data_IF_461636374389
#
_entry.id   IF_461636374389
#
_cell.length_a   1.000
_cell.length_b   1.000
_cell.length_c   1.000
_cell.angle_alpha   90.00
_cell.angle_beta   90.00
_cell.angle_gamma   90.00
#
_symmetry.space_group_name_H-M   'P 1'
#
loop_
_entity.id
_entity.type
_entity.pdbx_description
1 polymer ?
#
# COMPACT_ATOMS: atom_id res chain seq x y z
N UNK A 1 7.52 -0.88 21.25
CA UNK A 1 6.06 0.02 21.23
C UNK A 1 5.46 0.75 20.41
N UNK A 2 4.20 0.20 19.73
CA UNK A 2 4.03 0.67 18.91
C UNK A 2 2.88 2.52 19.01
N UNK A 3 3.92 3.54 18.24
CA UNK A 3 3.07 5.04 18.50
C UNK A 3 1.45 5.22 17.75
N UNK A 4 0.88 5.94 18.93
CA UNK A 4 -0.23 6.12 18.19
C UNK A 4 0.11 7.48 17.54
N UNK A 5 -1.13 7.84 16.95
CA UNK A 5 -0.40 9.14 16.13
C UNK A 5 -1.69 9.70 16.10
N UNK A 6 -2.00 11.33 16.48
CA UNK A 6 -2.78 11.87 16.18
C UNK A 6 -3.02 12.93 14.49
N UNK A 7 -4.44 12.76 13.81
CA UNK A 7 -4.36 13.15 12.82
C UNK A 7 -3.70 14.38 12.30
N UNK A 8 -2.81 15.49 13.24
CA UNK A 8 -1.91 16.23 12.82
C UNK A 8 -0.77 16.28 12.92
N UNK A 9 -0.29 14.94 13.73
CA UNK A 9 1.24 13.94 13.24
C UNK A 9 1.55 13.12 12.33
N UNK A 10 0.05 13.04 11.84
CA UNK A 10 0.54 11.98 10.45
C UNK A 10 0.18 13.07 9.28
N UNK A 11 -0.51 14.35 9.82
CA UNK A 11 -0.53 15.31 8.19
C UNK A 11 1.05 15.85 8.16
N UNK A 12 1.65 15.63 9.04
CA UNK A 12 3.18 16.41 9.02
C UNK A 12 4.04 15.73 9.14
N UNK A 13 4.02 14.67 9.08
CA UNK A 13 5.10 13.90 8.83
C UNK A 13 6.17 13.95 8.21
N UNK A 14 7.76 14.07 8.31
CA UNK A 14 8.37 14.64 7.67
C UNK A 14 8.79 14.01 6.06
N UNK A 15 9.11 14.75 5.22
CA UNK A 15 9.35 14.58 3.88
C UNK A 15 10.48 13.60 3.92
N UNK A 16 11.71 13.88 4.45
CA UNK A 16 12.54 13.18 4.66
C UNK A 16 12.60 11.80 5.18
N UNK A 17 11.33 11.09 5.85
CA UNK A 17 11.45 9.90 5.88
C UNK A 17 10.71 9.26 4.78
N UNK A 18 10.22 9.96 3.81
CA UNK A 18 9.52 9.18 2.67
C UNK A 18 10.10 8.90 1.39
N UNK A 19 9.81 7.86 1.00
CA UNK A 19 8.60 7.19 0.66
C UNK A 19 8.48 6.18 2.01
N UNK A 20 6.93 5.85 2.48
CA UNK A 20 6.88 5.17 3.58
C UNK A 20 5.15 3.89 2.82
N UNK A 21 5.62 2.65 3.07
CA UNK A 21 4.58 1.86 2.88
C UNK A 21 3.56 2.31 4.07
N UNK A 22 1.90 2.08 3.80
CA UNK A 22 0.67 2.35 4.35
C UNK A 22 0.06 1.33 4.11
N UNK A 23 -0.17 0.67 5.37
CA UNK A 23 -1.42 -0.32 5.33
C UNK A 23 -2.79 0.62 5.64
N UNK A 24 -3.74 0.23 5.09
CA UNK A 24 -5.24 0.48 5.62
C UNK A 24 -6.61 -0.54 5.44
N UNK A 25 -6.90 -0.20 7.07
CA UNK A 25 -8.03 -0.93 7.21
C UNK A 25 -9.20 -0.23 7.39
N UNK A 26 -10.33 -0.23 6.21
CA UNK A 26 -11.06 0.76 5.85
C UNK A 26 -12.23 -0.36 6.72
N UNK A 27 -12.85 0.59 7.63
CA UNK A 27 -14.07 0.02 8.77
C UNK A 27 -14.92 -0.45 7.59
N UNK A 28 -15.81 0.75 7.12
CA UNK A 28 -16.97 0.47 6.54
C UNK A 28 -17.16 0.00 4.73
N UNK A 29 -15.93 0.02 4.10
CA UNK A 29 -15.83 -0.56 2.62
C UNK A 29 -16.07 -2.20 2.78
N UNK A 30 -17.23 -2.44 1.66
CA UNK A 30 -17.47 -3.75 1.48
C UNK A 30 -16.39 -4.43 0.87
N UNK A 31 -15.31 -4.00 -0.35
CA UNK A 31 -14.39 -4.50 -1.15
C UNK A 31 -13.12 -5.06 -0.05
N UNK A 32 -13.26 -4.31 1.07
CA UNK A 32 -12.02 -4.60 2.20
C UNK A 32 -12.55 -5.38 2.96
N UNK A 33 -13.89 -5.51 3.61
CA UNK A 33 -14.31 -6.80 4.54
C UNK A 33 -14.21 -7.78 3.76
N UNK A 34 -14.39 -7.98 2.50
CA UNK A 34 -14.12 -9.18 1.21
C UNK A 34 -12.80 -9.49 1.46
N UNK A 35 -11.92 -8.81 1.13
CA UNK A 35 -10.42 -9.15 1.27
C UNK A 35 -10.11 -9.54 2.49
N UNK A 36 -10.69 -8.94 4.00
CA UNK A 36 -10.13 -9.22 5.20
C UNK A 36 -10.66 -10.75 5.31
N UNK A 37 -11.94 -10.89 4.96
CA UNK A 37 -12.56 -11.98 5.34
C UNK A 37 -11.93 -13.04 4.46
N UNK A 38 -11.47 -13.21 2.91
CA UNK A 38 -10.78 -14.30 2.25
C UNK A 38 -9.39 -14.49 2.80
N UNK A 39 -8.82 -13.47 3.41
CA UNK A 39 -6.84 -13.53 3.87
C UNK A 39 -6.94 -13.55 5.20
N UNK A 40 -8.23 -14.01 6.13
CA UNK A 40 -8.05 -14.11 7.21
C UNK A 40 -7.16 -12.43 8.10
N UNK A 41 -7.03 -11.97 7.58
CA UNK A 41 -6.26 -10.25 8.03
C UNK A 41 -7.23 -9.38 8.45
N UNK A 42 -6.75 -8.22 8.57
CA UNK A 42 -6.70 -6.87 9.42
C UNK A 42 -6.29 -5.78 8.22
N UNK A 43 -6.17 -5.83 7.41
CA UNK A 43 -5.73 -4.60 5.67
C UNK A 43 -6.22 -5.30 4.77
N UNK A 44 -7.30 -4.43 4.16
CA UNK A 44 -7.69 -4.41 2.98
C UNK A 44 -7.03 -3.71 1.54
N UNK A 45 -5.88 -2.86 2.40
CA UNK A 45 -5.58 -1.91 0.92
C UNK A 45 -3.83 -1.48 1.16
N UNK A 46 -3.04 -1.16 0.31
CA UNK A 46 -1.60 -0.88 0.49
C UNK A 46 -1.31 0.06 -0.41
N UNK A 47 -1.01 1.50 0.22
CA UNK A 47 -0.51 2.72 -0.33
C UNK A 47 1.00 3.06 -0.20
N UNK A 48 1.60 4.23 -0.66
CA UNK A 48 2.59 4.75 -0.06
C UNK A 48 2.28 6.21 -0.02
N UNK A 49 2.53 6.73 1.90
CA UNK A 49 2.91 8.19 1.87
C UNK A 49 4.14 8.76 0.85
N UNK A 50 3.82 9.35 0.46
CA UNK A 50 5.07 9.71 -0.58
C UNK A 50 5.37 11.40 -0.60
N UNK A 51 4.76 12.06 -0.05
CA UNK A 51 4.88 13.71 0.40
C UNK A 51 3.61 13.77 1.40
N UNK A 52 4.37 14.66 2.37
CA UNK A 52 3.37 15.10 3.65
C UNK A 52 1.74 15.09 3.22
N UNK A 53 0.87 14.42 3.86
CA UNK A 53 -0.37 14.65 3.22
C UNK A 53 -1.06 14.15 1.85
N UNK A 54 -0.10 13.34 1.07
CA UNK A 54 0.05 12.64 -0.05
C UNK A 54 0.17 11.15 -0.48
N UNK A 55 -0.56 10.42 -0.67
CA UNK A 55 -0.52 9.18 -1.12
C UNK A 55 -0.61 8.58 -2.29
N UNK A 56 0.08 7.67 -2.83
CA UNK A 56 -0.07 7.26 -4.11
C UNK A 56 -0.62 5.65 -3.50
N UNK A 57 -1.51 5.97 -4.48
CA UNK A 57 -2.73 4.69 -4.55
C UNK A 57 -3.96 4.41 -5.10
N UNK A 58 -3.50 2.74 -5.33
CA UNK A 58 -4.19 2.18 -6.42
C UNK A 58 -6.02 2.11 -6.18
N UNK A 59 -6.70 2.99 -7.33
CA UNK A 59 -8.49 3.04 -6.53
C UNK A 59 -9.04 2.67 -8.00
N UNK A 60 -10.29 2.32 -8.31
CA UNK A 60 -11.42 1.85 -9.18
C UNK A 60 -10.87 2.45 -10.44
N UNK A 61 -10.35 3.95 -10.69
CA UNK A 61 -9.85 4.36 -11.66
C UNK A 61 -8.19 4.65 -12.24
N UNK A 62 -7.40 4.17 -11.63
CA UNK A 62 -6.20 3.66 -11.32
C UNK A 62 -5.38 3.94 -10.48
N UNK A 63 -3.85 3.75 -10.58
CA UNK A 63 -2.95 4.00 -9.64
C UNK A 63 -2.86 5.73 -9.52
N UNK A 64 -2.88 6.61 -8.68
CA UNK A 64 -3.17 8.00 -8.66
C UNK A 64 -2.56 8.62 -7.03
N UNK A 65 -2.22 9.73 -7.53
CA UNK A 65 -2.04 10.70 -6.17
C UNK A 65 -3.08 10.88 -5.56
N UNK A 66 -3.55 10.85 -3.94
CA UNK A 66 -4.97 10.97 -3.28
C UNK A 66 -4.50 11.50 -1.75
N UNK A 67 -5.37 12.39 -1.39
CA UNK A 67 -5.03 13.09 -0.15
C UNK A 67 -5.16 11.97 0.98
N UNK A 68 -4.36 11.93 2.22
CA UNK A 68 -3.97 11.05 2.78
C UNK A 68 -5.56 11.63 3.91
N UNK A 69 -6.04 12.96 4.35
CA UNK A 69 -7.08 13.04 4.96
C UNK A 69 -7.98 12.59 4.42
N UNK A 70 -8.23 11.96 3.20
CA UNK A 70 -9.58 11.35 2.49
C UNK A 70 -9.59 10.49 3.07
N UNK A 71 -8.63 9.09 4.04
CA UNK A 71 -8.88 8.06 4.54
C UNK A 71 -8.97 8.02 6.51
N UNK A 72 -8.74 9.22 6.88
CA UNK A 72 -8.39 9.73 8.22
C UNK A 72 -10.05 9.33 9.13
N UNK A 73 -11.05 9.53 8.38
CA UNK A 73 -12.43 9.31 8.82
C UNK A 73 -13.17 7.73 8.92
N UNK A 74 -12.66 6.64 7.81
CA UNK A 74 -12.83 5.64 7.95
C UNK A 74 -11.97 4.19 7.60
N UNK A 75 -10.94 4.91 8.04
CA UNK A 75 -9.64 3.87 7.43
C UNK A 75 -8.40 3.68 9.17
N UNK A 76 -8.29 2.87 9.64
CA UNK A 76 -7.13 2.57 10.45
C UNK A 76 -6.14 2.33 9.30
N UNK A 77 -4.74 2.96 9.98
CA UNK A 77 -3.77 3.28 9.46
C UNK A 77 -2.29 2.62 10.17
N UNK A 78 -1.50 1.64 9.50
CA UNK A 78 -0.63 1.28 9.73
C UNK A 78 1.02 1.80 8.89
N UNK A 79 1.69 2.64 9.93
CA UNK A 79 2.48 3.08 8.54
C UNK A 79 3.94 2.57 9.13
N UNK A 80 4.72 1.79 7.83
CA UNK A 80 6.36 1.38 7.90
C UNK A 80 6.96 2.22 7.44
N UNK A 81 8.15 2.57 8.21
CA UNK A 81 9.34 3.24 8.22
C UNK A 81 10.64 2.28 7.50
N UNK A 82 11.80 1.92 7.14
CA UNK A 82 12.77 1.59 6.87
C UNK A 82 13.96 2.85 7.59
N UNK A 83 14.55 2.82 8.46
CA UNK A 83 15.78 3.16 8.69
C UNK A 83 17.16 3.48 7.93
N UNK A 84 16.94 2.45 7.81
CA UNK A 84 18.16 2.07 6.80
C UNK A 84 18.07 2.26 5.20
N UNK A 85 17.07 2.77 4.62
CA UNK A 85 17.27 3.24 3.38
C UNK A 85 18.03 4.66 3.24
N UNK A 86 18.69 4.36 2.14
CA UNK A 86 19.67 5.80 1.84
C UNK A 86 18.86 6.30 1.11
N UNK A 87 19.24 7.74 1.28
CA UNK A 87 18.65 8.81 0.07
C UNK A 87 17.88 8.55 -1.09
N UNK A 88 19.41 7.41 -1.58
CA UNK A 88 19.17 7.00 -2.91
C UNK A 88 18.02 6.20 -3.35
N UNK A 89 17.96 5.13 -2.04
CA UNK A 89 17.12 4.03 -1.84
C UNK A 89 15.38 4.93 -2.27
N UNK A 90 15.33 5.74 -1.72
CA UNK A 90 14.29 6.53 -0.82
C UNK A 90 13.54 7.29 -2.43
N UNK A 91 14.74 7.83 -3.02
CA UNK A 91 14.81 8.07 -4.53
C UNK A 91 14.48 7.49 -5.47
N UNK A 92 14.76 6.36 -5.88
CA UNK A 92 14.70 4.76 -6.84
C UNK A 92 13.20 4.67 -6.29
N UNK A 93 12.85 4.64 -5.49
CA UNK A 93 11.03 4.58 -5.20
C UNK A 93 10.32 5.28 -5.52
N UNK A 94 10.80 6.35 -4.94
CA UNK A 94 9.86 7.67 -5.33
C UNK A 94 9.73 7.72 -6.80
N UNK A 95 10.65 7.74 -7.76
CA UNK A 95 10.80 7.74 -8.85
C UNK A 95 10.49 6.68 -9.89
N UNK A 96 10.08 5.39 -9.20
CA UNK A 96 9.59 4.58 -9.75
C UNK A 96 7.85 4.75 -9.64
N UNK A 97 7.24 5.28 -8.26
CA UNK A 97 6.04 5.53 -8.00
C UNK A 97 5.38 6.65 -9.14
N UNK A 98 6.61 7.79 -9.52
CA UNK A 98 5.58 8.49 -10.61
C UNK A 98 5.93 8.46 -11.64
N UNK A 99 6.72 7.54 -12.56
CA UNK A 99 6.85 6.93 -13.53
C UNK A 99 5.45 6.28 -13.53
N UNK A 100 4.77 5.49 -12.81
CA UNK A 100 4.03 4.60 -12.99
C UNK A 100 2.44 5.35 -12.46
N UNK A 101 2.73 6.58 -12.03
CA UNK A 101 1.34 7.65 -12.00
C UNK A 101 0.96 8.32 -13.07
N UNK A 102 2.61 8.80 -13.60
CA UNK A 102 2.33 9.30 -15.13
C UNK A 102 1.73 8.10 -16.12
N UNK A 103 1.46 6.70 -16.01
CA UNK A 103 0.90 5.92 -17.20
C UNK A 103 -0.65 6.51 -17.46
N UNK A 104 -1.16 6.58 -18.11
CA UNK A 104 -2.49 6.52 -18.61
C UNK A 104 -3.31 4.97 -18.75
N UNK A 105 -4.82 5.05 -18.64
CA UNK A 105 -5.25 3.83 -18.30
C UNK A 105 -5.33 2.84 -19.40
N UNK A 106 -4.92 2.94 -20.94
CA UNK A 106 -4.62 2.07 -21.89
C UNK A 106 -3.00 1.85 -21.87
N UNK A 107 -2.51 2.23 -20.67
CA UNK A 107 -0.58 1.58 -20.80
C UNK A 107 -0.83 0.69 -19.98
N UNK A 108 -1.60 0.24 -19.08
CA UNK A 108 -2.06 -0.83 -17.73
C UNK A 108 -2.38 -0.10 -16.40
N UNK A 109 -2.41 1.11 -16.86
CA UNK A 109 -2.67 1.74 -15.07
C UNK A 109 -4.24 1.61 -14.35
N UNK A 110 -5.04 0.40 -14.44
CA UNK A 110 -6.07 0.14 -14.42
C UNK A 110 -5.96 -0.96 -13.07
N UNK A 111 -7.47 -0.81 -12.38
CA UNK A 111 -7.56 -1.85 -11.15
C UNK A 111 -7.88 -2.84 -11.94
N UNK A 112 -7.30 -3.99 -11.09
CA UNK A 112 -7.71 -5.48 -11.73
C UNK A 112 -8.79 -6.30 -11.38
N UNK A 113 -10.40 -5.83 -11.75
CA UNK A 113 -11.16 -6.20 -11.08
C UNK A 113 -11.61 -7.80 -11.45
N UNK A 114 -10.56 -8.33 -12.16
CA UNK A 114 -10.95 -9.95 -12.78
C UNK A 114 -10.23 -10.39 -11.55
N UNK A 115 -9.20 -10.16 -11.76
CA UNK A 115 -8.65 -10.67 -9.96
C UNK A 115 -9.07 -10.55 -8.81
N UNK A 116 -9.54 -9.58 -9.05
CA UNK A 116 -10.47 -9.16 -7.41
C UNK A 116 -11.72 -9.97 -7.34
N UNK A 117 -12.46 -10.73 -8.05
CA UNK A 117 -13.20 -11.37 -8.24
C UNK A 117 -12.38 -12.82 -8.05
N UNK A 118 -11.66 -13.10 -8.50
CA UNK A 118 -10.92 -14.14 -8.61
C UNK A 118 -10.47 -14.55 -7.27
N UNK A 119 -9.98 -13.31 -6.11
CA UNK A 119 -9.40 -13.22 -5.09
C UNK A 119 -10.79 -13.02 -4.05
N UNK A 120 -12.00 -13.13 -4.13
CA UNK A 120 -13.25 -12.82 -3.50
C UNK A 120 -13.81 -14.25 -3.27
N UNK A 121 -13.18 -14.77 -4.48
CA UNK A 121 -14.46 -16.16 -4.49
C UNK A 121 -13.35 -17.42 -4.06
N UNK A 122 -12.09 -17.58 -4.29
CA UNK A 122 -11.39 -17.94 -3.64
C UNK A 122 -10.53 -19.44 -5.20
N UNK A 123 -10.82 -18.44 -6.15
CA UNK A 123 -10.79 -19.07 -7.79
C UNK A 123 -9.39 -18.67 -8.18
N UNK A 124 -8.84 -19.25 -7.70
CA UNK A 124 -6.91 -18.77 -8.01
C UNK A 124 -6.68 -18.73 -9.71
N UNK A 125 -7.42 -19.70 -10.37
CA UNK A 125 -7.19 -19.81 -11.45
C UNK A 125 -7.98 -18.57 -12.39
N UNK A 126 -9.05 -17.73 -11.87
CA UNK A 126 -9.47 -16.26 -12.46
C UNK A 126 -8.05 -15.56 -12.22
N UNK A 127 -7.32 -15.05 -13.31
CA UNK A 127 -6.26 -14.23 -13.41
C UNK A 127 -6.93 -13.36 -14.64
N UNK A 128 -6.58 -12.02 -14.05
CA UNK A 128 -6.90 -11.05 -15.49
C UNK A 128 -6.03 -11.18 -16.92
N UNK A 129 -6.91 -11.78 -17.93
CA UNK A 129 -6.42 -11.77 -19.19
C UNK A 129 -5.38 -10.76 -19.71
N UNK A 130 -5.10 -9.48 -18.76
CA UNK A 130 -5.24 -8.13 -19.74
C UNK A 130 -3.99 -7.99 -18.43
N UNK A 131 -2.57 -7.94 -19.54
CA UNK A 131 -1.32 -7.57 -19.12
C UNK A 131 -1.45 -5.95 -18.52
N UNK A 132 -0.54 -5.72 -17.35
CA UNK A 132 -0.51 -4.32 -16.65
C UNK A 132 -1.99 -4.10 -15.86
N UNK A 133 -3.00 -4.71 -15.99
CA UNK A 133 -3.77 -4.59 -14.98
C UNK A 133 -3.30 -5.00 -12.97
N UNK A 134 -3.14 -4.35 -12.15
CA UNK A 134 -2.86 -4.35 -10.93
C UNK A 134 -3.73 -4.16 -9.86
N UNK A 135 -3.39 -5.09 -8.76
CA UNK A 135 -4.05 -4.34 -7.53
C UNK A 135 -3.41 -3.79 -6.35
N UNK A 136 -3.92 -3.20 -5.20
CA UNK A 136 -3.43 -2.26 -4.16
C UNK A 136 -2.19 -2.67 -4.12
N UNK A 137 -1.96 -3.92 -4.00
CA UNK A 137 -0.82 -4.94 -2.60
C UNK A 137 0.27 -4.99 -4.25
N UNK A 138 -0.41 -5.25 -5.11
CA UNK A 138 0.94 -5.26 -6.32
C UNK A 138 2.26 -3.98 -6.41
N UNK A 139 1.54 -2.69 -6.11
CA UNK A 139 2.61 -1.57 -5.85
C UNK A 139 3.72 -1.80 -4.67
N UNK A 140 3.70 -2.60 -3.81
CA UNK A 140 4.71 -3.52 -2.88
C UNK A 140 6.04 -3.82 -3.45
N UNK A 141 5.73 -3.92 -4.19
CA UNK A 141 6.66 -4.32 -5.51
C UNK A 141 7.93 -3.57 -5.66
N UNK A 142 7.80 -2.33 -5.24
CA UNK A 142 8.71 -1.30 -5.52
C UNK A 142 9.67 -1.59 -4.20
N UNK A 143 9.40 -2.02 -3.66
CA UNK A 143 10.02 -2.96 -1.97
C UNK A 143 11.22 -3.72 -2.48
N UNK A 144 11.18 -4.33 -3.77
CA UNK A 144 12.19 -5.07 -4.28
C UNK A 144 13.41 -4.13 -5.40
N UNK A 145 13.32 -2.78 -5.18
CA UNK A 145 14.06 -2.28 -6.11
C UNK A 145 15.20 -1.82 -4.86
N UNK A 146 14.74 -1.69 -3.42
CA UNK A 146 15.83 -1.40 -2.46
C UNK A 146 15.96 -2.94 -1.24
N UNK A 147 15.22 -3.80 -1.53
CA UNK A 147 15.47 -4.77 -0.95
C UNK A 147 15.34 -5.72 -1.59
N UNK A 148 16.31 -6.81 -2.06
CA UNK A 148 16.30 -8.30 -2.69
C UNK A 148 15.95 -8.98 -2.02
N UNK A 149 15.63 -9.38 -1.10
CA UNK A 149 15.05 -10.68 -0.35
C UNK A 149 12.77 -10.04 -0.16
N UNK A 150 12.84 -9.13 -1.00
CA UNK A 150 11.53 -8.89 -1.20
C UNK A 150 11.51 -9.99 -2.55
N UNK A 151 10.17 -10.68 -2.48
CA UNK A 151 10.16 -12.00 -3.55
C UNK A 151 8.50 -12.18 -3.12
N UNK A 152 7.33 -11.57 -2.60
CA UNK A 152 6.31 -11.56 -3.07
C UNK A 152 5.41 -11.57 -4.53
N UNK A 153 5.04 -12.36 -4.95
CA UNK A 153 4.08 -12.23 -5.95
C UNK A 153 2.64 -12.11 -6.14
N UNK A 154 2.24 -11.05 -6.40
CA UNK A 154 1.04 -10.81 -6.41
C UNK A 154 0.26 -10.59 -4.83
N UNK A 155 1.21 -10.14 -3.80
CA UNK A 155 0.67 -10.31 -2.78
C UNK A 155 -0.80 -9.64 -2.33
N UNK A 156 -1.60 -9.85 -1.56
CA UNK A 156 -2.00 -9.43 -0.72
C UNK A 156 -1.89 -8.26 0.09
N UNK A 157 -2.57 -7.63 1.19
CA UNK A 157 -2.01 -6.30 1.72
C UNK A 157 -1.83 -7.33 3.07
N UNK A 158 -2.74 -8.06 3.57
CA UNK A 158 -1.93 -8.88 4.77
C UNK A 158 -0.44 -9.91 4.46
N UNK A 159 -0.20 -10.18 3.42
CA UNK A 159 0.89 -10.69 3.08
C UNK A 159 1.99 -10.10 2.85
N UNK A 160 2.01 -8.54 2.48
CA UNK A 160 2.82 -7.54 2.24
C UNK A 160 3.11 -7.14 4.28
N UNK A 161 2.31 -6.70 4.73
CA UNK A 161 2.32 -6.75 6.53
C UNK A 161 2.94 -7.83 6.70
N UNK A 162 2.86 -9.11 6.83
CA UNK A 162 3.36 -10.11 7.40
C UNK A 162 4.66 -10.14 6.92
N UNK A 163 5.36 -9.69 5.70
CA UNK A 163 6.56 -10.18 5.18
C UNK A 163 7.50 -8.45 6.01
N UNK A 164 6.75 -7.72 6.15
CA UNK A 164 7.55 -6.41 6.61
C UNK A 164 7.77 -6.70 8.41
N UNK A 165 6.88 -7.52 9.09
CA UNK A 165 7.09 -8.11 10.19
C UNK A 165 8.32 -8.74 10.59
N UNK A 166 8.15 -9.71 9.48
CA UNK A 166 9.07 -10.79 9.59
C UNK A 166 10.89 -10.36 9.12
N UNK A 167 10.71 -8.92 8.42
CA UNK A 167 11.91 -8.19 8.59
C UNK A 167 12.35 -7.21 9.00
N UNK A 168 11.91 -7.20 10.77
CA UNK A 168 12.33 -6.28 11.38
C UNK A 168 13.84 -7.03 12.12
N UNK A 169 14.52 -6.01 12.17
CA UNK A 169 14.55 -4.39 12.58
C UNK A 169 14.51 -3.76 11.08
N UNK A 170 15.06 -4.02 10.47
CA UNK A 170 14.73 -3.45 9.22
C UNK A 170 13.83 -2.79 8.93
N UNK A 171 12.74 -3.01 8.55
CA UNK A 171 11.24 -2.46 9.03
C UNK A 171 10.96 -1.76 10.14
N UNK A 172 10.44 -0.93 10.52
CA UNK A 172 9.78 -0.58 11.87
C UNK A 172 8.45 -0.28 11.46
N UNK A 173 7.37 -0.22 12.71
CA UNK A 173 6.09 0.63 12.32
C UNK A 173 6.62 2.17 13.62
N UNK A 174 6.43 2.99 12.10
CA UNK A 174 6.20 4.41 12.14
C UNK A 174 5.41 4.90 13.22
N UNK A 175 4.18 4.33 13.29
CA UNK A 175 2.92 4.35 13.95
C UNK A 175 1.71 4.23 12.98
N UNK A 176 0.76 4.13 14.66
CA UNK A 176 -0.61 3.47 14.03
C UNK A 176 -1.19 4.63 14.17
N UNK A 177 -2.37 4.98 13.27
CA UNK A 177 -3.47 5.60 13.18
C UNK A 177 -5.38 5.00 13.50
N UNK A 178 -6.08 5.35 14.28
CA UNK A 178 -7.50 5.22 14.25
C UNK A 178 -8.18 6.00 14.46
N UNK A 179 -9.18 6.48 13.46
CA UNK A 179 -10.48 7.63 13.90
C UNK A 179 -11.09 7.37 15.07
N UNK A 180 -11.72 8.46 15.45
CA UNK A 180 -12.08 8.75 16.33
C UNK A 180 -13.61 8.17 16.26
#
# INVERSE_FOLDING_TARGET
MDRWLTKDQLMNIPEALMPMPVLSDNLRNIFSAGIKAHTHGCYGHFMWLIAPGTLASMQTNGFRKVKLESFLNDDRLKLWWCPMWSRGDRAAILAAIDKELKKKWWQGNRYDFVSYIGFLTGWKWIQSPFKGVDVCSDKAKYLKLVDKDYNLMNPDPQQVNKWLEEHQPKYQVYGRYTPD
#
